data_IF_857794865527
#
_entry.id   IF_857794865527
#
_cell.length_a   1.000
_cell.length_b   1.000
_cell.length_c   1.000
_cell.angle_alpha   90.00
_cell.angle_beta   90.00
_cell.angle_gamma   90.00
#
_symmetry.space_group_name_H-M   'P 1'
#
loop_
_entity.id
_entity.type
_entity.pdbx_description
1 polymer ?
#
# COMPACT_ATOMS: atom_id res chain seq x y z
N UNK A 1 16.56 12.52 -22.51
CA UNK A 1 16.06 11.55 -22.33
C UNK A 1 16.24 10.88 -20.78
N UNK A 2 15.97 10.03 -20.24
CA UNK A 2 16.61 9.36 -18.71
C UNK A 2 15.54 10.45 -17.64
N UNK A 3 14.23 10.60 -17.30
CA UNK A 3 13.24 10.84 -16.34
C UNK A 3 14.11 9.53 -15.33
N UNK A 4 14.69 10.38 -14.26
CA UNK A 4 15.15 9.52 -13.23
C UNK A 4 14.17 9.05 -12.52
N UNK A 5 13.51 7.82 -12.81
CA UNK A 5 12.25 6.84 -12.08
C UNK A 5 13.20 7.13 -10.28
N UNK A 6 12.70 7.36 -9.49
CA UNK A 6 13.37 8.04 -7.94
C UNK A 6 12.77 6.43 -7.70
N UNK A 7 13.69 5.32 -7.09
CA UNK A 7 13.48 4.00 -6.81
C UNK A 7 12.41 3.88 -5.36
N UNK A 8 12.15 4.87 -4.82
CA UNK A 8 11.29 5.43 -3.49
C UNK A 8 9.59 5.58 -4.14
N UNK A 9 9.73 5.68 -5.32
CA UNK A 9 8.25 5.95 -6.15
C UNK A 9 7.71 5.11 -6.27
N UNK A 10 8.71 3.43 -6.57
CA UNK A 10 8.32 2.42 -6.96
C UNK A 10 7.79 1.22 -5.69
N UNK A 11 8.41 1.42 -4.91
CA UNK A 11 8.71 1.01 -3.53
C UNK A 11 7.10 1.42 -2.46
N UNK A 12 6.29 0.08 -2.42
CA UNK A 12 5.03 0.66 -1.36
C UNK A 12 5.59 -0.25 -0.16
N UNK A 13 5.22 1.13 0.55
CA UNK A 13 5.49 0.71 2.29
C UNK A 13 3.98 0.66 3.08
N UNK A 14 3.70 -0.61 3.76
CA UNK A 14 2.53 -0.60 4.13
C UNK A 14 2.31 -0.11 5.33
N UNK A 15 1.35 0.84 5.95
CA UNK A 15 0.69 1.33 6.84
C UNK A 15 0.30 0.33 7.96
N UNK A 16 1.00 0.66 9.13
CA UNK A 16 0.59 -0.24 10.37
C UNK A 16 -0.26 0.75 10.96
N UNK A 17 -0.74 0.12 12.00
CA UNK A 17 -1.88 0.52 13.12
C UNK A 17 -1.22 0.08 14.68
N UNK A 18 -1.98 0.04 15.39
CA UNK A 18 -2.02 -0.32 16.63
C UNK A 18 -1.31 -1.62 16.77
N UNK A 19 -0.34 -1.93 17.75
CA UNK A 19 0.75 -3.05 18.08
C UNK A 19 0.87 -4.03 16.64
N UNK A 20 1.46 -2.70 15.74
CA UNK A 20 1.88 -3.36 14.31
C UNK A 20 1.22 -3.87 13.63
N UNK A 21 0.05 -4.27 13.83
CA UNK A 21 -0.88 -4.72 12.44
C UNK A 21 -1.16 -3.31 11.23
N UNK A 22 -1.61 -4.48 10.51
CA UNK A 22 -1.66 -3.69 8.90
C UNK A 22 -3.25 -2.71 9.46
N UNK A 23 -3.13 -1.54 8.97
CA UNK A 23 -4.20 -0.66 8.88
C UNK A 23 -5.46 -1.15 7.75
N UNK A 24 -6.61 -1.44 7.79
CA UNK A 24 -7.48 -2.01 7.18
C UNK A 24 -7.78 -1.41 5.77
N UNK A 25 -7.13 -0.58 5.27
CA UNK A 25 -6.51 0.29 4.05
C UNK A 25 -5.42 0.54 4.13
N UNK A 26 -4.86 0.19 2.81
CA UNK A 26 -3.68 0.47 2.56
C UNK A 26 -3.83 1.43 0.72
N UNK A 27 -3.29 2.40 0.89
CA UNK A 27 -2.68 3.59 0.16
C UNK A 27 -1.36 3.63 -0.43
N UNK A 28 -1.03 3.47 -1.88
CA UNK A 28 0.12 3.88 -2.98
C UNK A 28 -0.24 5.36 -2.77
N UNK A 29 0.80 6.11 -2.12
CA UNK A 29 0.63 7.26 -2.45
C UNK A 29 1.10 8.44 -3.42
N UNK A 30 2.03 7.29 -4.07
CA UNK A 30 2.45 7.99 -5.28
C UNK A 30 1.65 7.65 -6.60
N UNK A 31 0.68 6.78 -6.53
CA UNK A 31 -0.26 6.53 -7.59
C UNK A 31 -1.43 6.69 -6.99
N UNK A 32 -1.87 7.28 -6.06
CA UNK A 32 -2.92 7.20 -5.27
C UNK A 32 -4.17 6.01 -5.33
N UNK A 33 -3.72 4.92 -5.18
CA UNK A 33 -4.45 4.05 -5.53
C UNK A 33 -4.29 3.12 -4.01
N UNK A 34 -5.91 2.92 -3.65
CA UNK A 34 -5.94 2.23 -2.70
C UNK A 34 -6.45 0.67 -2.69
N UNK A 35 -6.66 0.08 -1.73
CA UNK A 35 -7.10 -1.36 -1.67
C UNK A 35 -7.22 -2.09 0.12
N UNK A 36 -8.07 -2.51 0.32
CA UNK A 36 -8.05 -3.44 1.51
C UNK A 36 -7.35 -4.64 2.06
N UNK A 37 -6.89 -4.31 2.66
CA UNK A 37 -5.81 -5.94 3.42
C UNK A 37 -6.91 -6.12 4.83
N UNK A 38 -6.51 -7.72 4.79
CA UNK A 38 -6.41 -8.25 6.13
C UNK A 38 -5.43 -8.06 7.15
N UNK A 39 -6.21 -6.90 8.31
CA UNK A 39 -4.91 -6.31 9.34
C UNK A 39 -3.71 -7.31 9.92
N UNK A 40 -4.55 -9.12 9.79
CA UNK A 40 -3.46 -9.97 10.08
C UNK A 40 -2.22 -10.04 9.23
N UNK A 41 -2.30 -10.09 8.20
CA UNK A 41 -1.29 -10.63 7.47
C UNK A 41 -1.09 -9.50 6.37
N UNK A 42 -1.74 -8.53 6.11
CA UNK A 42 -1.30 -7.35 5.22
C UNK A 42 -1.95 -7.71 3.65
N UNK A 43 -2.76 -9.40 3.47
CA UNK A 43 -3.11 -9.67 2.08
C UNK A 43 -4.29 -8.65 1.68
N UNK A 44 -4.51 -8.51 0.17
CA UNK A 44 -5.27 -8.02 -0.18
C UNK A 44 -6.63 -8.58 0.18
N UNK A 45 -7.83 -7.90 0.16
CA UNK A 45 -8.98 -7.96 0.00
C UNK A 45 -9.49 -8.79 -1.32
N UNK A 46 -9.63 -9.80 -1.90
CA UNK A 46 -10.72 -9.87 -3.44
C UNK A 46 -11.76 -8.66 -3.53
N UNK A 47 -11.67 -7.84 -4.58
CA UNK A 47 -12.83 -7.31 -4.77
C UNK A 47 -12.67 -5.49 -4.44
N UNK A 48 -11.77 -5.61 -3.65
CA UNK A 48 -11.67 -4.76 -3.22
C UNK A 48 -10.63 -2.94 -3.59
N UNK A 49 -9.98 -3.77 -4.35
CA UNK A 49 -8.80 -2.67 -5.76
C UNK A 49 -9.96 -1.75 -6.24
N UNK A 50 -9.96 -0.42 -6.12
CA UNK A 50 -10.55 0.75 -6.88
C UNK A 50 -9.39 1.59 -7.36
#
# INVERSE_FOLDING_TARGET
DEARQNPREAIFIPDCGLQGLYKPVQCHQSTGYCWCVLVDTGRPIPGTSA
#
